data_IF_860708798893
#
_entry.id   IF_860708798893
#
_cell.length_a   1.000
_cell.length_b   1.000
_cell.length_c   1.000
_cell.angle_alpha   90.00
_cell.angle_beta   90.00
_cell.angle_gamma   90.00
#
_symmetry.space_group_name_H-M   'P 1'
#
loop_
_entity.id
_entity.type
_entity.pdbx_description
1 polymer ?
#
# COMPACT_ATOMS: atom_id res chain seq x y z
N UNK A 1 -13.63 15.83 5.23
CA UNK A 1 -12.73 16.13 4.20
C UNK A 1 -12.25 15.29 3.16
N UNK A 2 -13.42 14.22 2.82
CA UNK A 2 -13.30 13.74 1.42
C UNK A 2 -14.31 14.89 0.12
N UNK A 3 -13.35 15.32 0.24
CA UNK A 3 -13.93 16.29 -1.34
C UNK A 3 -12.55 16.66 -2.24
N UNK A 4 -11.76 16.58 -1.80
CA UNK A 4 -10.29 16.95 -2.51
C UNK A 4 -9.57 15.68 -3.06
N UNK A 5 -9.51 14.50 -2.88
CA UNK A 5 -9.04 13.38 -3.03
C UNK A 5 -9.45 13.06 -4.25
N UNK A 6 -10.31 13.67 -4.93
CA UNK A 6 -11.08 12.74 -6.21
C UNK A 6 -10.61 14.32 -7.37
N UNK A 7 -9.41 14.87 -7.25
CA UNK A 7 -8.21 15.86 -8.25
C UNK A 7 -6.87 14.90 -8.74
N UNK A 8 -6.97 14.11 -7.84
CA UNK A 8 -6.01 13.00 -8.39
C UNK A 8 -5.74 11.87 -9.07
N UNK A 9 -7.02 11.21 -9.15
CA UNK A 9 -7.23 10.29 -10.30
C UNK A 9 -6.86 10.71 -11.76
N UNK A 10 -7.05 11.90 -11.76
CA UNK A 10 -6.61 12.29 -13.67
C UNK A 10 -4.89 12.83 -13.03
N UNK A 11 -4.35 11.93 -12.39
CA UNK A 11 -2.99 12.11 -13.43
C UNK A 11 -2.93 11.32 -14.56
N UNK A 12 -3.28 12.05 -15.98
CA UNK A 12 -2.75 11.89 -17.40
C UNK A 12 -1.09 11.87 -17.03
N UNK A 13 -0.69 9.86 -17.29
CA UNK A 13 0.62 10.07 -17.07
C UNK A 13 1.23 10.12 -18.70
N UNK A 14 1.34 11.31 -18.76
CA UNK A 14 1.66 12.14 -20.07
C UNK A 14 3.34 12.26 -20.48
N UNK A 15 3.67 11.22 -20.47
CA UNK A 15 5.28 10.64 -21.04
C UNK A 15 5.26 8.84 -21.98
N UNK A 16 5.84 9.31 -22.69
CA UNK A 16 6.01 8.45 -23.82
C UNK A 16 6.94 7.01 -23.68
N UNK A 17 7.28 6.18 -22.90
CA UNK A 17 7.96 5.20 -22.41
C UNK A 17 7.96 4.50 -21.07
N UNK A 18 6.24 4.62 -20.87
CA UNK A 18 5.49 5.07 -19.41
C UNK A 18 5.17 3.71 -18.34
N UNK A 19 5.06 2.66 -19.23
CA UNK A 19 4.44 1.14 -18.36
C UNK A 19 5.20 1.18 -17.02
N UNK A 20 6.67 0.90 -17.54
CA UNK A 20 7.86 0.77 -16.38
C UNK A 20 7.15 1.49 -15.22
N UNK A 21 7.14 2.86 -15.73
CA UNK A 21 7.34 4.07 -14.70
C UNK A 21 6.71 3.80 -13.93
N UNK A 22 4.88 3.81 -14.80
CA UNK A 22 3.63 3.64 -13.44
C UNK A 22 3.61 2.23 -12.44
N UNK A 23 4.20 0.80 -13.31
CA UNK A 23 4.66 -0.02 -12.34
C UNK A 23 5.63 0.20 -11.03
N UNK A 24 6.60 1.19 -11.32
CA UNK A 24 7.53 1.12 -10.31
C UNK A 24 6.82 1.92 -9.38
N UNK A 25 6.27 3.16 -9.60
CA UNK A 25 5.67 3.85 -8.84
C UNK A 25 4.07 3.15 -7.74
N UNK A 26 3.71 2.74 -8.51
CA UNK A 26 2.38 1.71 -8.10
C UNK A 26 3.02 0.84 -6.85
N UNK A 27 4.59 0.34 -7.43
CA UNK A 27 4.76 -1.38 -6.22
C UNK A 27 5.41 0.09 -5.11
N UNK A 28 6.36 1.13 -5.06
CA UNK A 28 7.03 1.94 -3.93
C UNK A 28 5.99 2.46 -3.43
N UNK A 29 5.01 3.08 -3.50
CA UNK A 29 3.88 3.25 -3.31
C UNK A 29 3.28 2.15 -1.84
N UNK A 30 2.93 1.44 -2.81
CA UNK A 30 2.75 0.04 -1.51
C UNK A 30 3.23 0.10 -0.52
N UNK A 31 4.43 0.02 -1.05
CA UNK A 31 5.93 -0.61 -0.47
C UNK A 31 5.34 0.40 1.08
N UNK A 32 5.89 1.62 0.69
CA UNK A 32 5.44 3.05 1.58
C UNK A 32 4.58 3.03 2.63
N UNK A 33 3.39 3.24 2.11
CA UNK A 33 1.68 2.75 2.70
C UNK A 33 2.15 1.43 3.52
N UNK A 34 2.28 0.52 3.52
CA UNK A 34 2.41 -1.04 4.06
C UNK A 34 3.49 -0.82 5.54
N UNK A 35 4.95 0.16 5.61
CA UNK A 35 6.20 0.19 6.29
C UNK A 35 4.85 1.27 7.07
N UNK A 36 4.41 2.05 6.26
CA UNK A 36 4.28 3.51 7.77
C UNK A 36 2.89 2.72 8.25
N UNK A 37 2.21 2.10 7.92
CA UNK A 37 1.14 1.09 8.43
C UNK A 37 1.28 0.25 9.47
N UNK A 38 2.55 -0.75 9.37
CA UNK A 38 2.62 -1.48 10.11
C UNK A 38 3.60 -1.33 11.42
N UNK A 39 4.85 0.69 11.35
CA UNK A 39 5.30 1.28 12.48
C UNK A 39 4.25 1.96 13.20
N UNK A 40 2.82 2.26 12.65
CA UNK A 40 1.63 2.41 13.22
C UNK A 40 1.10 2.06 14.11
N UNK A 41 0.98 0.07 13.73
CA UNK A 41 0.17 -1.03 14.32
C UNK A 41 0.65 -1.30 15.41
N UNK A 42 2.63 -1.08 15.64
CA UNK A 42 3.56 -1.80 16.49
C UNK A 42 3.41 -0.55 17.48
N UNK A 43 3.53 -0.06 16.97
CA UNK A 43 2.94 1.66 18.29
C UNK A 43 1.65 1.68 18.56
N UNK A 44 0.30 1.12 18.16
CA UNK A 44 -0.57 1.48 18.68
C UNK A 44 -0.33 -0.15 19.82
N UNK A 45 0.27 -1.02 19.43
CA UNK A 45 0.21 -2.28 20.25
C UNK A 45 0.93 -2.25 21.49
N UNK A 46 2.37 -1.62 21.59
CA UNK A 46 2.89 -0.54 22.69
C UNK A 46 1.61 0.33 23.62
N UNK A 47 0.74 0.93 23.08
CA UNK A 47 -0.25 2.02 23.72
C UNK A 47 -1.19 0.97 24.36
N UNK A 48 -1.49 -0.12 23.92
CA UNK A 48 -2.81 -0.85 24.41
C UNK A 48 -2.18 -1.93 25.24
N UNK A 49 -1.06 -2.38 25.26
CA UNK A 49 -0.21 -3.37 26.34
C UNK A 49 0.62 -2.76 27.27
N UNK A 50 1.16 -1.34 27.17
CA UNK A 50 2.39 -1.19 28.13
C UNK A 50 3.46 -1.67 27.78
N UNK A 51 4.44 -1.47 28.49
CA UNK A 51 5.68 -2.31 28.79
C UNK A 51 6.92 -1.75 30.04
N UNK A 52 6.86 -2.05 31.00
CA UNK A 52 7.39 -1.90 32.20
C UNK A 52 9.14 -1.71 31.66
N UNK A 53 9.59 -2.23 30.88
CA UNK A 53 11.14 -2.10 30.42
C UNK A 53 11.27 -0.91 29.95
N UNK A 54 10.10 -0.49 29.47
CA UNK A 54 10.40 0.96 28.60
C UNK A 54 9.51 1.74 29.22
N UNK A 55 9.51 1.91 30.54
CA UNK A 55 8.19 2.97 31.14
C UNK A 55 7.09 2.91 30.74
N UNK A 56 6.91 2.23 30.19
CA UNK A 56 5.81 2.88 28.98
C UNK A 56 4.28 2.17 29.57
N UNK A 57 3.38 3.31 30.09
CA UNK A 57 2.15 3.08 30.80
C UNK A 57 1.59 2.82 29.46
N UNK A 58 -0.11 2.51 29.90
CA UNK A 58 -1.30 1.72 28.96
C UNK A 58 -2.06 3.46 28.93
N UNK A 59 -1.73 4.00 27.44
CA UNK A 59 -2.74 4.84 26.95
C UNK A 59 -4.07 4.88 27.14
N UNK A 60 -4.93 3.49 26.77
CA UNK A 60 -5.97 3.53 25.96
C UNK A 60 -6.87 3.47 26.94
N UNK A 61 -6.53 3.22 28.44
CA UNK A 61 -7.95 3.30 29.63
C UNK A 61 -8.03 4.87 29.88
N UNK A 62 -6.97 5.25 29.50
CA UNK A 62 -7.69 6.85 29.53
C UNK A 62 -7.98 7.82 28.37
N UNK A 63 -7.38 7.28 27.32
CA UNK A 63 -7.86 8.15 25.59
C UNK A 63 -8.70 6.59 25.27
N UNK A 64 -9.63 5.93 25.65
CA UNK A 64 -10.53 5.14 24.77
C UNK A 64 -10.76 5.53 23.65
N UNK A 65 -11.67 6.56 23.38
CA UNK A 65 -11.85 6.90 22.02
C UNK A 65 -10.98 7.18 20.93
N UNK A 66 -9.49 8.02 21.24
CA UNK A 66 -8.62 8.09 20.44
C UNK A 66 -7.94 6.55 19.93
N UNK A 67 -7.81 6.00 20.94
CA UNK A 67 -7.61 4.46 20.76
C UNK A 67 -8.50 3.72 19.37
N UNK A 68 -9.85 3.67 19.65
CA UNK A 68 -10.65 3.33 18.75
C UNK A 68 -10.74 3.90 17.34
N UNK A 69 -10.53 5.55 17.48
CA UNK A 69 -10.34 6.28 16.02
C UNK A 69 -8.77 5.60 14.82
N UNK A 70 -8.05 5.47 15.97
CA UNK A 70 -6.39 4.99 15.49
C UNK A 70 -6.49 3.84 15.03
N UNK A 71 -7.44 2.79 16.25
CA UNK A 71 -7.36 1.47 15.21
C UNK A 71 -8.21 1.19 14.25
N UNK A 72 -9.37 2.04 14.23
CA UNK A 72 -10.14 2.19 12.64
C UNK A 72 -9.68 1.97 12.01
N UNK A 73 -8.29 3.64 11.69
CA UNK A 73 -7.80 3.71 11.03
C UNK A 73 -6.33 2.82 10.30
N UNK A 74 -6.00 2.35 11.47
CA UNK A 74 -4.65 1.70 10.84
C UNK A 74 -5.84 0.36 10.13
N UNK A 75 -6.77 -0.46 10.34
CA UNK A 75 -7.42 -1.59 9.74
C UNK A 75 -7.78 -0.79 8.51
N UNK A 76 -8.46 0.40 8.06
CA UNK A 76 -8.61 1.07 6.74
C UNK A 76 -7.43 1.59 5.75
N UNK A 77 -6.38 1.58 6.77
CA UNK A 77 -4.89 1.30 5.93
C UNK A 77 -4.41 0.21 5.27
N UNK A 78 -4.51 -1.04 5.76
CA UNK A 78 -4.34 -2.21 5.78
C UNK A 78 -5.34 -2.91 4.80
N UNK A 79 -6.60 -2.48 4.68
CA UNK A 79 -7.89 -2.41 3.84
C UNK A 79 -7.17 -1.63 2.19
N UNK A 80 -6.54 -0.44 2.77
CA UNK A 80 -6.25 0.58 1.19
C UNK A 80 -4.90 -0.27 0.70
N UNK A 81 -3.91 -0.72 1.51
CA UNK A 81 -2.87 -1.86 1.14
C UNK A 81 -2.84 -2.40 0.49
N UNK A 82 -4.38 -3.95 0.75
CA UNK A 82 -4.43 -4.63 -0.13
C UNK A 82 -5.03 -3.90 -1.73
N UNK A 83 -6.10 -3.06 -1.78
CA UNK A 83 -6.11 -2.55 -2.91
C UNK A 83 -5.33 -2.50 -3.67
N UNK A 84 -4.16 -1.50 -3.14
CA UNK A 84 -2.70 -1.14 -4.18
C UNK A 84 -2.06 -2.10 -4.46
N UNK A 85 -2.14 -3.54 -3.47
CA UNK A 85 -1.33 -4.36 -4.41
C UNK A 85 -2.60 -4.89 -5.29
N UNK A 86 -3.77 -4.94 -5.31
CA UNK A 86 -4.16 -5.66 -6.78
C UNK A 86 -3.97 -4.60 -8.24
N UNK A 87 -3.81 -2.95 -7.45
CA UNK A 87 -3.38 -2.15 -8.88
C UNK A 87 -2.03 -2.38 -9.36
N UNK A 88 -1.52 -2.73 -7.95
CA UNK A 88 0.55 -2.72 -8.66
C UNK A 88 -0.14 -4.31 -9.52
N UNK A 89 -0.37 -4.92 -9.07
CA UNK A 89 -0.87 -6.60 -10.09
C UNK A 89 -0.73 -6.47 -11.39
N UNK A 90 -1.96 -5.69 -11.55
CA UNK A 90 -2.53 -5.56 -12.97
C UNK A 90 -1.95 -4.47 -13.30
N UNK A 91 -1.07 -3.32 -12.89
CA UNK A 91 0.29 -2.70 -13.91
C UNK A 91 1.00 -3.47 -14.06
N UNK A 92 1.61 -4.58 -13.24
CA UNK A 92 2.86 -5.61 -13.79
C UNK A 92 1.91 -6.35 -14.85
N UNK A 93 0.66 -6.86 -14.43
CA UNK A 93 0.68 -8.10 -15.54
C UNK A 93 -0.04 -7.14 -17.00
N UNK A 94 -0.54 -6.03 -17.33
CA UNK A 94 -0.34 -5.12 -18.23
C UNK A 94 1.01 -4.92 -18.99
N UNK A 95 2.45 -4.69 -18.14
CA UNK A 95 3.48 -4.54 -18.80
C UNK A 95 4.17 -5.84 -19.09
N UNK A 96 3.87 -6.80 -18.13
CA UNK A 96 4.49 -8.28 -18.86
C UNK A 96 3.96 -9.09 -20.00
N UNK A 97 2.63 -8.46 -20.47
CA UNK A 97 1.41 -9.20 -21.46
C UNK A 97 2.88 -8.54 -22.56
N UNK A 98 2.92 -7.17 -22.82
CA UNK A 98 3.05 -6.33 -23.69
C UNK A 98 4.92 -6.77 -23.96
N UNK A 99 5.61 -7.30 -22.99
CA UNK A 99 7.04 -7.72 -23.62
C UNK A 99 7.33 -8.96 -23.35
N UNK A 100 5.80 -9.83 -23.25
CA UNK A 100 5.83 -11.39 -23.09
C UNK A 100 6.37 -11.70 -24.54
N UNK A 101 7.51 -12.76 -25.03
CA UNK A 101 8.24 -12.65 -25.70
C UNK A 101 7.33 -13.80 -26.92
N UNK A 102 6.78 -14.01 -27.87
CA UNK A 102 6.12 -15.17 -28.91
C UNK A 102 7.07 -15.77 -29.02
N UNK A 103 8.21 -16.30 -29.02
CA UNK A 103 9.07 -16.91 -29.14
C UNK A 103 8.83 -18.58 -28.65
N UNK A 104 8.08 -19.27 -27.77
CA UNK A 104 7.73 -20.47 -27.60
C UNK A 104 7.11 -20.86 -28.42
N UNK A 105 6.57 -20.53 -29.38
CA UNK A 105 5.62 -21.36 -30.78
C UNK A 105 6.71 -21.48 -31.81
N UNK A 106 8.00 -21.15 -31.83
CA UNK A 106 9.01 -21.41 -33.04
C UNK A 106 9.89 -22.39 -32.93
N UNK A 107 9.90 -23.33 -31.85
CA UNK A 107 10.53 -24.81 -31.55
C UNK A 107 9.80 -25.70 -31.93
N UNK A 108 8.80 -25.71 -32.52
CA UNK A 108 8.10 -26.50 -33.27
C UNK A 108 7.95 -26.78 -34.15
N UNK A 109 8.89 -26.64 -35.07
CA UNK A 109 8.77 -26.80 -36.77
C UNK A 109 10.39 -26.78 -37.11
N UNK A 110 11.66 -28.13 -36.64
CA UNK A 110 12.05 -28.74 -36.82
C UNK A 110 12.26 -30.31 -36.53
#
# INVERSE_FOLDING_TARGET
MVQSGLGWYGVAQKTSNSKWLSYILDQTAVYVVFSGASAAAQHSLLVVTGSRELQWMKWCYKFTRFCFQIGSAIILNYIAVVLMVILSFLSAFNLFRLYSPKRYFQFKSS
#
